data_IF_804073688534
#
_entry.id   IF_804073688534
#
_cell.length_a   1.000
_cell.length_b   1.000
_cell.length_c   1.000
_cell.angle_alpha   90.00
_cell.angle_beta   90.00
_cell.angle_gamma   90.00
#
_symmetry.space_group_name_H-M   'P 1'
#
loop_
_entity.id
_entity.type
_entity.pdbx_description
1 polymer ?
#
# COMPACT_ATOMS: atom_id res chain seq x y z
N UNK A 1 -11.13 11.86 -5.29
CA UNK A 1 -11.64 11.81 -3.51
C UNK A 1 -12.71 10.87 -4.02
N UNK A 2 -13.26 10.63 -3.22
CA UNK A 2 -14.75 9.47 -2.66
C UNK A 2 -16.07 10.22 -4.07
N UNK A 3 -16.07 11.41 -4.15
CA UNK A 3 -16.74 12.40 -5.13
C UNK A 3 -16.44 12.23 -6.18
N UNK A 4 -15.43 11.29 -6.97
CA UNK A 4 -14.97 11.09 -8.29
C UNK A 4 -16.01 9.73 -8.64
N UNK A 5 -16.26 8.90 -7.84
CA UNK A 5 -16.49 7.81 -8.04
C UNK A 5 -18.23 7.80 -8.38
N UNK A 6 -19.02 8.51 -7.20
CA UNK A 6 -20.27 8.78 -8.27
C UNK A 6 -20.74 8.71 -9.23
N UNK A 7 -21.69 8.08 -10.25
CA UNK A 7 -21.49 8.17 -11.51
C UNK A 7 -21.13 7.80 -12.54
N UNK A 8 -19.94 7.65 -12.21
CA UNK A 8 -19.19 6.69 -13.61
C UNK A 8 -19.38 5.39 -13.30
N UNK A 9 -19.54 5.24 -14.37
CA UNK A 9 -19.99 3.32 -14.99
C UNK A 9 -18.79 3.22 -15.96
N UNK A 10 -17.69 2.76 -15.69
CA UNK A 10 -16.64 2.70 -16.80
C UNK A 10 -16.39 0.52 -16.55
N UNK A 11 -16.79 0.17 -17.62
CA UNK A 11 -16.84 -1.46 -16.84
C UNK A 11 -15.47 -2.34 -17.08
N UNK A 12 -14.42 -1.57 -18.08
CA UNK A 12 -13.03 -1.95 -18.52
C UNK A 12 -11.83 -1.56 -16.96
N UNK A 13 -12.52 -1.11 -16.00
CA UNK A 13 -11.30 -0.01 -14.93
C UNK A 13 -10.55 -1.96 -14.49
N UNK A 14 -9.66 -1.68 -14.26
CA UNK A 14 -8.25 -2.31 -14.25
C UNK A 14 -7.93 -2.68 -12.97
N UNK A 15 -8.08 -1.64 -12.32
CA UNK A 15 -7.36 -2.03 -10.69
C UNK A 15 -8.54 -0.47 -10.25
N UNK A 16 -8.52 -0.95 -8.59
CA UNK A 16 -9.29 0.70 -8.08
C UNK A 16 -7.66 0.42 -6.71
N UNK A 17 -6.69 1.76 -6.45
CA UNK A 17 -6.08 1.68 -5.31
C UNK A 17 -6.46 2.41 -4.29
N UNK A 18 -6.35 2.67 -3.63
CA UNK A 18 -6.84 3.36 -1.93
C UNK A 18 -5.03 3.42 -1.56
N UNK A 19 -5.22 4.79 -1.82
CA UNK A 19 -3.91 5.22 -1.11
C UNK A 19 -3.87 5.94 0.70
N UNK A 20 -5.44 5.46 0.72
CA UNK A 20 -5.64 6.18 2.29
C UNK A 20 -7.02 4.94 2.61
N UNK A 21 -6.93 4.75 4.06
CA UNK A 21 -7.56 3.81 4.79
C UNK A 21 -9.44 4.81 3.78
N UNK A 22 -10.35 3.67 3.66
CA UNK A 22 -11.96 3.97 3.59
C UNK A 22 -12.42 4.43 4.32
N UNK A 23 -13.60 5.14 5.02
CA UNK A 23 -14.53 5.04 6.02
C UNK A 23 -14.87 3.95 7.01
N UNK A 24 -15.15 3.10 5.77
CA UNK A 24 -15.96 1.73 6.58
C UNK A 24 -15.98 0.32 6.00
N UNK A 25 -15.99 -0.81 6.44
CA UNK A 25 -15.77 -1.62 5.44
C UNK A 25 -16.67 -1.82 4.03
N UNK A 26 -18.06 -1.24 3.89
CA UNK A 26 -19.29 -1.08 3.00
C UNK A 26 -17.94 -0.37 2.02
N UNK A 27 -17.51 1.19 2.60
CA UNK A 27 -17.28 2.00 1.59
C UNK A 27 -15.55 1.26 0.66
N UNK A 28 -15.45 0.63 1.44
CA UNK A 28 -14.36 -0.34 0.57
C UNK A 28 -14.67 -0.80 -0.67
N UNK A 29 -15.82 -1.77 0.21
CA UNK A 29 -16.74 -2.69 -0.93
C UNK A 29 -17.03 -2.11 -2.00
N UNK A 30 -17.80 -0.78 -2.00
CA UNK A 30 -18.30 -0.37 -3.12
C UNK A 30 -17.68 0.01 -3.97
N UNK A 31 -16.49 0.86 -3.21
CA UNK A 31 -15.22 1.47 -4.05
C UNK A 31 -14.27 0.38 -4.88
N UNK A 32 -14.07 -0.77 -4.04
CA UNK A 32 -12.94 -1.86 -5.15
C UNK A 32 -14.20 -2.02 -6.04
N UNK A 33 -15.54 -2.37 -5.52
CA UNK A 33 -16.31 -2.70 -6.95
C UNK A 33 -16.73 -2.21 -7.66
N UNK A 34 -15.54 -1.19 -8.36
CA UNK A 34 -15.88 -0.84 -9.44
C UNK A 34 -15.33 -0.94 -10.34
N UNK A 35 -14.16 -2.25 -10.25
CA UNK A 35 -12.46 -2.89 -11.10
C UNK A 35 -13.60 -3.77 -11.52
N UNK A 36 -13.34 -4.11 -12.82
CA UNK A 36 -13.42 -5.22 -13.35
C UNK A 36 -14.90 -5.99 -13.72
N UNK A 37 -16.06 -4.74 -14.08
CA UNK A 37 -17.45 -5.00 -14.51
C UNK A 37 -17.39 -5.77 -15.52
N UNK A 38 -16.27 -5.41 -16.63
CA UNK A 38 -16.78 -6.35 -17.46
C UNK A 38 -16.38 -7.49 -17.55
N UNK A 39 -16.09 -8.63 -15.83
CA UNK A 39 -15.62 -10.02 -15.45
C UNK A 39 -14.27 -10.27 -15.94
N UNK A 40 -13.22 -9.34 -16.54
CA UNK A 40 -11.98 -9.53 -16.98
C UNK A 40 -10.73 -8.98 -15.25
N UNK A 41 -10.12 -9.94 -15.42
CA UNK A 41 -9.37 -9.60 -13.99
C UNK A 41 -8.77 -8.17 -13.64
N UNK A 42 -9.19 -7.66 -12.81
CA UNK A 42 -9.04 -6.38 -11.88
C UNK A 42 -8.47 -6.55 -10.49
N UNK A 43 -7.42 -5.89 -10.43
CA UNK A 43 -6.71 -5.13 -9.31
C UNK A 43 -7.73 -4.53 -7.82
N UNK A 44 -7.63 -4.79 -6.67
CA UNK A 44 -7.69 -3.77 -5.22
C UNK A 44 -7.12 -3.73 -4.36
N UNK A 45 -6.20 -2.88 -4.43
CA UNK A 45 -5.28 -2.53 -3.45
C UNK A 45 -5.65 -1.21 -2.58
N UNK A 46 -4.90 -1.54 -1.39
CA UNK A 46 -4.77 -0.65 -0.16
C UNK A 46 -3.73 -0.66 0.78
N UNK A 47 -3.30 0.84 0.74
CA UNK A 47 -2.53 1.64 1.99
C UNK A 47 -2.88 1.45 2.97
N UNK A 48 -2.55 1.23 4.10
CA UNK A 48 -3.18 1.65 5.30
C UNK A 48 -1.76 1.16 6.92
N UNK A 49 -2.21 2.40 7.31
CA UNK A 49 -1.00 3.08 8.70
C UNK A 49 -2.00 3.14 9.84
N UNK A 50 -1.51 2.84 11.05
CA UNK A 50 -1.96 4.18 11.88
C UNK A 50 -1.86 5.42 11.62
N UNK A 51 -1.32 6.12 11.25
CA UNK A 51 -2.05 7.45 10.55
C UNK A 51 -3.50 6.79 9.81
N UNK A 52 -3.99 6.50 9.16
CA UNK A 52 -5.50 6.62 8.77
C UNK A 52 -5.63 6.76 9.50
N UNK A 53 -5.54 5.19 10.56
CA UNK A 53 -6.75 5.26 11.62
C UNK A 53 -6.98 6.08 12.53
N UNK A 54 -5.64 6.92 12.77
CA UNK A 54 -6.24 7.94 13.45
C UNK A 54 -6.50 9.02 12.68
N UNK A 55 -6.96 9.28 11.43
CA UNK A 55 -7.21 10.06 10.60
C UNK A 55 -8.34 9.71 10.61
N UNK A 56 -9.50 8.56 10.31
CA UNK A 56 -10.54 8.35 9.89
C UNK A 56 -11.25 8.45 11.53
N UNK A 57 -10.50 8.14 13.01
CA UNK A 57 -11.27 8.26 13.93
C UNK A 57 -11.71 9.75 13.75
N UNK A 58 -10.77 10.61 13.86
CA UNK A 58 -10.91 12.35 13.92
C UNK A 58 -12.10 12.92 13.14
N UNK A 59 -11.84 11.94 11.69
CA UNK A 59 -13.20 12.17 11.16
C UNK A 59 -14.34 12.29 11.73
N UNK A 60 -14.40 10.99 12.42
CA UNK A 60 -15.73 10.38 13.30
C UNK A 60 -16.33 11.30 14.00
N UNK A 61 -14.67 11.89 15.30
CA UNK A 61 -15.16 12.69 16.01
C UNK A 61 -15.31 14.53 15.47
N UNK A 62 -15.48 14.46 14.33
CA UNK A 62 -15.40 15.74 13.90
C UNK A 62 -16.95 15.91 13.37
N UNK A 63 -17.63 14.46 12.83
CA UNK A 63 -18.85 14.81 12.38
C UNK A 63 -20.22 15.14 13.14
N UNK A 64 -21.00 16.23 12.65
CA UNK A 64 -21.83 17.09 13.67
C UNK A 64 -22.87 15.65 13.95
N UNK A 65 -22.95 14.82 14.91
CA UNK A 65 -23.97 13.74 14.81
C UNK A 65 -24.01 12.97 16.65
N UNK A 66 -25.10 12.86 16.26
CA UNK A 66 -25.71 11.84 18.03
C UNK A 66 -24.23 11.10 18.33
N UNK A 67 -24.05 10.86 19.69
CA UNK A 67 -23.03 10.32 20.40
C UNK A 67 -23.30 8.46 19.40
N UNK A 68 -24.42 8.03 19.43
CA UNK A 68 -24.85 6.77 18.90
C UNK A 68 -24.10 6.32 17.55
N UNK A 69 -24.28 7.48 16.92
CA UNK A 69 -23.85 7.48 15.29
C UNK A 69 -22.49 7.35 15.22
N UNK A 70 -21.84 8.02 15.63
CA UNK A 70 -20.32 7.88 16.29
C UNK A 70 -19.73 6.56 16.81
N UNK A 71 -20.71 6.25 17.57
CA UNK A 71 -20.45 4.79 18.12
C UNK A 71 -20.33 3.58 17.19
N UNK A 72 -21.74 3.69 16.10
CA UNK A 72 -21.29 2.47 15.04
C UNK A 72 -20.54 3.45 13.72
N UNK A 73 -20.17 4.47 13.86
CA UNK A 73 -19.45 4.93 12.44
C UNK A 73 -17.57 3.65 13.11
N UNK A 74 -17.58 4.13 14.31
CA UNK A 74 -16.31 3.58 14.87
C UNK A 74 -16.41 2.48 14.50
N UNK A 75 -17.62 1.48 15.48
CA UNK A 75 -17.61 -0.46 14.95
C UNK A 75 -17.32 -0.27 13.75
N UNK A 76 -18.11 0.07 12.53
CA UNK A 76 -17.75 -0.08 11.00
C UNK A 76 -16.46 0.27 10.88
N UNK A 77 -15.48 1.45 11.42
CA UNK A 77 -13.95 1.41 10.92
C UNK A 77 -13.23 0.75 11.60
N UNK A 78 -13.35 0.14 13.09
CA UNK A 78 -12.67 -1.26 13.48
C UNK A 78 -12.72 -2.55 12.51
N UNK A 79 -14.06 -2.72 12.24
CA UNK A 79 -14.42 -3.95 11.55
C UNK A 79 -13.41 -3.29 9.93
N UNK A 80 -13.27 -2.93 9.39
CA UNK A 80 -12.28 -2.18 8.39
C UNK A 80 -11.33 -2.46 8.28
N UNK A 81 -10.25 -1.99 9.99
CA UNK A 81 -9.18 -2.37 10.69
C UNK A 81 -9.03 -3.57 10.91
N UNK A 82 -9.83 -4.73 11.44
CA UNK A 82 -9.38 -6.11 11.54
C UNK A 82 -9.20 -6.76 10.08
N UNK A 83 -10.49 -6.32 9.14
CA UNK A 83 -10.31 -7.14 7.74
C UNK A 83 -8.43 -6.66 7.13
N UNK A 84 -7.88 -5.51 7.17
CA UNK A 84 -6.64 -5.22 7.19
C UNK A 84 -5.58 -6.35 7.73
N UNK A 85 -5.41 -6.60 8.96
CA UNK A 85 -4.98 -7.74 9.93
C UNK A 85 -4.84 -9.07 9.97
N UNK A 86 -6.09 -9.24 9.24
CA UNK A 86 -6.94 -10.59 9.73
C UNK A 86 -5.88 -11.77 8.83
N UNK A 87 -5.76 -12.37 8.80
CA UNK A 87 -4.88 -13.79 8.93
C UNK A 87 -5.51 -14.61 8.15
N UNK A 88 -6.70 -14.57 7.29
CA UNK A 88 -7.77 -15.58 6.66
C UNK A 88 -7.65 -14.72 4.88
N UNK A 89 -8.31 -15.45 4.36
CA UNK A 89 -8.77 -15.04 2.87
C UNK A 89 -9.21 -13.66 3.29
N UNK A 90 -8.83 -12.81 2.13
CA UNK A 90 -9.59 -11.64 2.26
C UNK A 90 -10.88 -11.76 1.88
N UNK A 91 -11.55 -12.48 0.75
CA UNK A 91 -13.07 -13.03 -0.01
C UNK A 91 -13.87 -13.25 1.28
N UNK A 92 -13.21 -14.18 2.07
CA UNK A 92 -14.33 -15.16 3.01
C UNK A 92 -14.05 -13.97 4.12
N UNK A 93 -13.36 -13.29 4.82
CA UNK A 93 -13.81 -12.10 5.79
C UNK A 93 -14.42 -11.16 5.25
N UNK A 94 -14.38 -10.75 3.52
CA UNK A 94 -15.17 -9.65 3.73
C UNK A 94 -16.47 -10.28 3.40
N UNK A 95 -16.98 -11.44 3.03
CA UNK A 95 -17.97 -12.08 2.76
C UNK A 95 -18.99 -12.09 4.02
N UNK A 96 -17.85 -13.14 4.85
CA UNK A 96 -18.22 -13.20 6.37
C UNK A 96 -19.16 -11.93 7.37
N UNK A 97 -18.13 -10.75 6.88
CA UNK A 97 -19.25 -9.30 7.30
C UNK A 97 -20.37 -9.12 6.85
N UNK A 98 -20.65 -9.70 5.86
CA UNK A 98 -22.24 -9.09 5.03
C UNK A 98 -22.79 -10.82 5.47
N UNK A 99 -22.44 -11.31 6.27
CA UNK A 99 -22.97 -12.59 6.94
C UNK A 99 -23.47 -13.87 5.72
N UNK A 100 -22.22 -13.78 5.19
CA UNK A 100 -22.62 -14.67 3.95
C UNK A 100 -20.71 -15.60 4.21
N UNK A 101 -21.08 -16.65 3.66
CA UNK A 101 -20.41 -18.12 3.74
C UNK A 101 -19.32 -17.90 2.55
N UNK A 102 -17.87 -18.43 2.60
CA UNK A 102 -17.40 -18.85 1.43
C UNK A 102 -15.95 -19.56 1.69
N UNK A 103 -15.91 -20.40 0.81
CA UNK A 103 -14.37 -21.27 0.70
C UNK A 103 -13.64 -20.07 0.80
N UNK A 104 -11.86 -20.32 0.79
CA UNK A 104 -11.01 -19.43 0.36
C UNK A 104 -10.81 -19.38 -1.13
N UNK A 105 -10.43 -18.27 -1.15
CA UNK A 105 -10.96 -17.58 -2.74
C UNK A 105 -9.86 -18.08 -3.72
N UNK A 106 -8.45 -18.52 -3.61
CA UNK A 106 -7.24 -18.62 -4.04
C UNK A 106 -6.43 -17.41 -5.31
N UNK A 107 -7.10 -15.89 -4.65
CA UNK A 107 -7.36 -15.32 -5.15
C UNK A 107 -6.80 -13.97 -4.67
N UNK A 108 -6.40 -13.96 -3.51
CA UNK A 108 -5.76 -12.83 -2.38
C UNK A 108 -4.91 -12.67 -1.94
N UNK A 109 -3.92 -11.82 -1.24
CA UNK A 109 -2.94 -11.85 -0.80
C UNK A 109 -2.59 -12.52 -0.01
N UNK A 110 -3.84 -13.30 1.07
CA UNK A 110 -3.68 -13.85 1.91
C UNK A 110 -3.62 -15.59 1.61
N UNK A 111 -4.19 -15.88 0.32
CA UNK A 111 -4.09 -16.88 -0.15
C UNK A 111 -3.48 -17.48 -0.99
N UNK A 112 -2.54 -16.54 -2.08
CA UNK A 112 -1.33 -16.33 -2.95
C UNK A 112 -0.55 -16.10 -2.10
N UNK A 113 -0.03 -15.88 -0.65
CA UNK A 113 0.97 -15.58 0.34
C UNK A 113 0.55 -15.59 1.61
N UNK A 114 0.24 -17.10 2.10
CA UNK A 114 -0.53 -17.70 3.52
C UNK A 114 0.84 -16.80 4.00
N UNK A 115 0.73 -16.59 5.52
CA UNK A 115 1.24 -15.78 6.52
C UNK A 115 1.07 -16.75 8.02
N UNK A 116 2.41 -17.00 8.11
CA UNK A 116 2.15 -18.06 9.72
C UNK A 116 2.57 -17.08 10.27
N UNK A 117 1.27 -16.68 11.48
CA UNK A 117 0.78 -16.30 12.57
C UNK A 117 1.81 -16.53 13.57
N UNK A 118 2.96 -15.44 14.64
CA UNK A 118 4.05 -15.44 15.24
C UNK A 118 3.22 -15.12 17.05
N UNK A 119 3.71 -16.26 17.49
CA UNK A 119 3.72 -15.63 19.02
C UNK A 119 4.55 -14.34 19.01
N UNK A 120 3.99 -13.45 19.67
CA UNK A 120 4.59 -11.94 20.30
C UNK A 120 4.06 -11.45 21.92
N UNK A 121 3.63 -12.28 22.64
CA UNK A 121 3.25 -11.93 23.66
C UNK A 121 4.21 -11.33 24.65
N UNK A 122 5.28 -11.78 24.55
CA UNK A 122 6.21 -10.76 24.95
C UNK A 122 6.26 -9.12 25.06
N UNK A 123 6.61 -9.49 23.13
CA UNK A 123 6.62 -7.89 22.87
C UNK A 123 5.12 -7.15 22.92
N UNK A 124 4.28 -7.56 22.68
CA UNK A 124 3.09 -7.32 22.83
C UNK A 124 3.13 -6.40 24.69
N UNK A 125 3.19 -7.17 25.33
CA UNK A 125 3.84 -6.84 26.83
C UNK A 125 4.88 -5.53 27.09
N UNK A 126 5.74 -5.86 26.67
CA UNK A 126 6.37 -4.75 26.39
C UNK A 126 6.37 -3.44 25.78
N UNK A 127 5.59 -3.73 24.82
CA UNK A 127 4.78 -2.53 24.61
C UNK A 127 4.11 -1.50 25.20
N UNK A 128 3.14 -2.53 25.71
CA UNK A 128 2.44 -2.26 27.10
C UNK A 128 2.54 -1.44 28.10
N UNK A 129 3.50 -2.10 28.65
CA UNK A 129 4.38 -1.64 29.54
C UNK A 129 5.49 -0.70 29.20
N UNK A 130 6.12 0.02 28.34
CA UNK A 130 5.98 1.21 27.80
C UNK A 130 5.17 2.36 27.57
N UNK A 131 3.70 1.73 27.23
CA UNK A 131 2.74 2.72 27.83
C UNK A 131 2.57 2.79 28.33
N UNK A 132 1.84 2.35 29.45
CA UNK A 132 1.57 2.21 30.96
C UNK A 132 2.82 3.04 31.76
N UNK A 133 3.54 2.99 31.55
CA UNK A 133 5.03 4.04 31.99
C UNK A 133 5.41 5.53 31.60
N UNK A 134 4.89 5.69 30.15
CA UNK A 134 4.76 6.85 29.77
C UNK A 134 3.35 7.35 30.20
N UNK A 135 2.89 7.04 30.55
CA UNK A 135 1.00 7.65 31.34
C UNK A 135 0.38 7.95 30.13
N UNK A 136 0.15 6.94 29.25
CA UNK A 136 -0.49 6.50 27.58
C UNK A 136 -0.67 7.85 26.84
N UNK A 137 -0.16 8.77 27.05
CA UNK A 137 -0.47 9.71 26.89
C UNK A 137 0.72 10.09 25.08
N UNK A 138 1.61 9.25 24.68
CA UNK A 138 2.45 9.14 23.59
C UNK A 138 1.98 8.18 21.99
N UNK A 139 2.15 8.54 21.28
CA UNK A 139 2.10 7.71 19.92
C UNK A 139 3.29 6.91 19.55
N UNK A 140 2.87 5.89 18.07
CA UNK A 140 3.40 4.94 18.02
C UNK A 140 5.48 5.41 17.97
N UNK A 141 5.50 6.30 17.07
CA UNK A 141 6.70 6.70 17.03
C UNK A 141 8.13 6.77 18.50
N UNK A 142 6.62 7.34 19.43
CA UNK A 142 7.89 7.74 20.58
C UNK A 142 7.33 6.48 21.37
N UNK A 143 6.56 5.44 21.31
CA UNK A 143 6.77 4.37 21.92
C UNK A 143 7.58 3.80 21.55
N UNK A 144 7.92 3.20 19.99
CA UNK A 144 8.78 3.02 19.07
C UNK A 144 9.73 3.20 19.49
N UNK A 145 10.33 4.19 20.24
CA UNK A 145 11.88 5.10 20.09
C UNK A 145 12.47 4.69 21.47
N UNK A 146 11.57 4.43 22.65
CA UNK A 146 11.56 3.97 23.55
C UNK A 146 12.29 2.36 23.85
N UNK A 147 11.29 1.54 22.76
CA UNK A 147 11.47 0.04 23.00
C UNK A 147 12.45 -0.20 22.35
N UNK A 148 13.15 0.50 21.30
CA UNK A 148 14.20 0.30 20.15
C UNK A 148 15.38 1.25 21.26
N UNK A 149 15.23 2.09 22.43
CA UNK A 149 16.55 2.44 23.14
C UNK A 149 17.02 3.73 22.03
N UNK A 150 16.13 4.38 21.25
CA UNK A 150 16.40 5.65 20.35
C UNK A 150 17.39 6.84 21.40
N UNK A 151 18.09 7.60 21.23
CA UNK A 151 18.71 8.79 22.19
C UNK A 151 18.71 10.14 21.38
N UNK A 152 17.26 10.17 21.20
CA UNK A 152 16.72 11.74 20.91
C UNK A 152 16.79 13.03 22.00
N UNK A 153 16.91 13.84 21.83
CA UNK A 153 16.91 15.13 22.46
C UNK A 153 15.22 14.69 23.30
N UNK A 154 14.88 14.74 23.00
CA UNK A 154 12.80 14.46 23.48
C UNK A 154 12.95 13.23 24.38
N UNK A 155 13.27 12.18 24.46
CA UNK A 155 13.73 11.30 25.34
C UNK A 155 14.40 11.92 26.90
N UNK A 156 15.75 12.61 26.19
CA UNK A 156 16.47 12.75 27.65
C UNK A 156 15.86 13.93 28.30
N UNK A 157 15.00 14.77 27.53
CA UNK A 157 14.02 15.88 27.77
C UNK A 157 12.81 15.26 28.43
N UNK A 158 12.16 14.74 28.65
CA UNK A 158 11.29 13.47 29.22
C UNK A 158 11.89 12.93 30.41
N UNK A 159 12.99 12.61 30.21
CA UNK A 159 13.61 11.36 31.30
C UNK A 159 12.62 9.87 31.16
N UNK A 160 12.36 9.32 29.68
CA UNK A 160 12.00 8.64 29.45
C UNK A 160 13.56 6.92 28.73
N UNK A 161 14.66 7.74 28.25
CA UNK A 161 16.16 7.32 28.67
C UNK A 161 16.15 6.43 30.08
N UNK A 162 15.69 6.98 30.93
CA UNK A 162 15.72 6.24 32.39
C UNK A 162 14.70 5.17 32.53
N UNK A 163 13.54 4.81 32.01
CA UNK A 163 12.54 3.42 31.88
C UNK A 163 13.40 2.86 31.78
N UNK A 164 12.75 1.72 32.41
CA UNK A 164 12.91 0.12 32.96
C UNK A 164 12.59 -0.38 31.22
N UNK A 165 11.89 0.54 30.44
CA UNK A 165 11.39 0.00 29.14
C UNK A 165 12.41 0.18 28.19
N UNK A 166 13.51 0.82 28.38
CA UNK A 166 13.93 2.21 27.32
C UNK A 166 15.10 0.89 26.79
N UNK A 167 14.90 0.39 25.47
CA UNK A 167 15.94 -0.73 24.67
C UNK A 167 15.62 -2.02 24.98
N UNK A 168 14.64 -1.83 25.96
CA UNK A 168 13.81 -3.52 26.17
C UNK A 168 13.82 -4.39 24.01
N UNK A 169 13.41 -3.82 23.64
CA UNK A 169 13.53 -3.95 22.31
C UNK A 169 14.35 -4.08 21.07
N UNK A 170 15.11 -3.55 21.82
CA UNK A 170 16.33 -3.27 20.66
C UNK A 170 16.42 -4.25 19.60
N UNK A 171 16.21 -5.75 20.03
CA UNK A 171 16.36 -7.02 19.04
C UNK A 171 15.41 -7.05 17.77
N UNK A 172 14.05 -6.21 17.99
CA UNK A 172 12.89 -6.06 16.84
C UNK A 172 13.32 -4.40 16.29
N UNK A 173 13.18 -4.34 15.10
CA UNK A 173 13.19 -3.01 14.39
C UNK A 173 12.36 -2.45 14.19
N UNK A 174 12.56 -1.02 13.53
CA UNK A 174 11.43 -0.11 14.03
C UNK A 174 10.05 -0.68 13.47
N UNK A 175 10.32 -0.81 11.81
CA UNK A 175 9.69 -1.36 11.31
C UNK A 175 8.29 -2.60 11.66
N UNK A 176 8.74 -3.37 12.67
CA UNK A 176 8.51 -4.85 12.66
C UNK A 176 7.52 -4.39 14.00
N UNK A 177 8.36 -3.52 15.25
CA UNK A 177 7.59 -2.94 16.26
C UNK A 177 5.96 -1.75 15.42
N UNK A 178 6.40 -1.46 14.24
CA UNK A 178 5.15 -0.46 13.88
C UNK A 178 4.25 -1.66 13.62
N UNK A 179 4.63 -2.74 13.05
CA UNK A 179 3.35 -3.52 12.61
C UNK A 179 3.16 -4.35 13.95
N UNK A 180 3.81 -4.53 14.55
CA UNK A 180 3.22 -4.97 15.82
C UNK A 180 2.07 -4.31 16.88
N UNK A 181 2.78 -2.90 17.08
CA UNK A 181 1.28 -1.74 17.51
C UNK A 181 0.29 -1.66 16.71
N UNK A 182 0.26 -1.61 15.57
CA UNK A 182 -0.76 -1.61 14.78
C UNK A 182 -1.73 -2.74 15.00
N UNK A 183 -1.09 -4.35 14.69
CA UNK A 183 -1.77 -5.12 15.15
C UNK A 183 -2.32 -5.10 16.75
N UNK A 184 -2.15 -4.80 17.48
CA UNK A 184 -2.20 -4.63 18.95
C UNK A 184 -3.91 -4.02 19.08
N UNK A 185 -3.65 -2.98 17.82
CA UNK A 185 -4.86 -1.89 17.86
C UNK A 185 -5.51 -2.82 17.11
N UNK A 186 -5.30 -3.25 16.43
CA UNK A 186 -6.69 -3.92 15.57
C UNK A 186 -7.14 -5.22 16.27
N UNK A 187 -6.14 -5.70 17.08
CA UNK A 187 -6.41 -7.04 18.28
C UNK A 187 -7.32 -6.35 19.24
N UNK A 188 -7.41 -5.48 19.58
CA UNK A 188 -7.75 -4.26 20.63
C UNK A 188 -7.67 -4.60 21.88
N UNK A 189 -5.83 -4.89 22.05
CA UNK A 189 -5.36 -4.53 23.21
C UNK A 189 -4.79 -3.05 23.23
N UNK A 190 -5.05 -2.44 22.63
CA UNK A 190 -4.74 -0.97 22.69
C UNK A 190 -5.77 -0.34 21.80
N UNK A 191 -5.91 1.07 22.62
CA UNK A 191 -7.22 1.96 21.79
C UNK A 191 -6.01 3.20 21.47
N UNK A 192 -6.65 4.19 20.14
CA UNK A 192 -6.04 5.58 19.27
C UNK A 192 -6.98 6.19 20.00
N UNK A 193 -6.32 7.05 21.27
CA UNK A 193 -7.05 8.01 21.72
C UNK A 193 -6.70 9.43 20.62
N UNK A 194 -7.87 9.92 20.21
CA UNK A 194 -7.51 10.92 19.34
C UNK A 194 -7.88 12.52 19.83
N UNK A 195 -8.39 12.75 21.36
CA UNK A 195 -8.54 13.70 21.96
C UNK A 195 -6.98 13.89 22.47
N UNK A 196 -5.95 13.43 23.18
CA UNK A 196 -5.08 13.18 23.58
C UNK A 196 -3.63 13.39 22.41
N UNK A 197 -3.39 14.54 21.64
CA UNK A 197 -2.70 14.15 20.80
C UNK A 197 -2.68 12.95 19.80
N UNK A 198 -2.92 12.12 20.24
CA UNK A 198 -3.19 10.96 19.49
C UNK A 198 -2.32 9.24 20.46
N UNK A 199 -2.20 10.08 22.11
CA UNK A 199 -1.99 8.57 22.43
C UNK A 199 -2.24 7.33 22.18
N UNK A 200 -1.54 6.38 22.60
CA UNK A 200 -1.91 4.83 22.60
C UNK A 200 -2.39 4.54 23.54
N UNK A 201 -3.44 4.21 24.27
CA UNK A 201 -3.69 3.50 26.02
C UNK A 201 -4.16 2.20 25.62
N UNK A 202 -4.26 1.87 26.82
CA UNK A 202 -4.35 0.21 26.72
C UNK A 202 -5.87 -0.56 27.46
N UNK A 203 -6.56 -1.07 26.39
CA UNK A 203 -8.07 -1.65 26.92
C UNK A 203 -7.85 -2.01 28.14
N UNK A 204 -8.82 -2.75 28.60
CA UNK A 204 -9.22 -3.39 29.71
C UNK A 204 -8.57 -5.21 29.01
N UNK A 205 -8.46 -5.62 27.97
CA UNK A 205 -8.38 -6.65 27.31
C UNK A 205 -6.58 -6.54 27.21
N UNK A 206 -6.03 -5.49 26.66
CA UNK A 206 -4.70 -4.94 27.16
C UNK A 206 -3.92 -5.55 28.24
N UNK A 207 -4.69 -4.70 29.40
CA UNK A 207 -3.90 -5.12 30.86
C UNK A 207 -4.23 -6.40 31.38
N UNK A 208 -5.33 -7.77 30.34
CA UNK A 208 -4.69 -8.98 30.64
C UNK A 208 -4.07 -9.27 29.90
N UNK A 209 -3.03 -8.94 29.14
CA UNK A 209 -1.98 -9.15 28.03
C UNK A 209 -1.00 -8.66 29.39
N UNK A 210 -0.82 -7.39 29.80
CA UNK A 210 0.11 -7.07 29.81
C UNK A 210 0.75 -8.11 32.00
N UNK A 211 -0.56 -8.05 32.22
CA UNK A 211 -1.00 -9.67 33.63
C UNK A 211 -0.44 -10.66 33.05
N UNK A 212 -0.32 -10.91 31.56
CA UNK A 212 -0.11 -12.71 31.15
C UNK A 212 -1.08 -13.44 31.27
N UNK A 213 -2.62 -12.90 31.51
CA UNK A 213 -3.55 -13.19 31.08
C UNK A 213 -4.67 -13.95 29.80
N UNK A 214 -3.61 -13.02 29.15
CA UNK A 214 -3.82 -12.86 27.42
C UNK A 214 -2.71 -13.66 26.45
N UNK A 215 -2.68 -13.97 25.22
CA UNK A 215 -1.74 -14.29 24.60
C UNK A 215 -1.50 -13.21 23.07
N UNK A 216 -0.79 -12.84 22.63
CA UNK A 216 -1.09 -12.26 21.08
C UNK A 216 0.18 -12.71 20.05
N UNK A 217 -0.65 -12.96 19.00
CA UNK A 217 -0.04 -13.26 17.84
C UNK A 217 0.33 -11.97 17.12
N UNK A 218 1.08 -12.25 16.47
CA UNK A 218 1.18 -11.27 14.98
C UNK A 218 1.33 -11.66 13.42
N UNK A 219 0.75 -11.11 12.81
CA UNK A 219 0.94 -11.39 10.85
C UNK A 219 2.72 -11.13 10.68
N UNK A 220 3.41 -11.71 10.80
CA UNK A 220 5.03 -10.78 10.16
C UNK A 220 4.78 -10.12 9.15
N UNK A 221 5.32 -8.82 8.40
CA UNK A 221 5.71 -8.63 7.71
C UNK A 221 6.21 -9.35 6.28
N UNK A 222 5.90 -9.43 5.76
CA UNK A 222 6.29 -10.48 4.46
C UNK A 222 7.52 -10.10 3.85
N UNK A 223 8.75 -10.79 3.93
CA UNK A 223 10.18 -9.79 4.16
C UNK A 223 10.15 -10.08 2.11
N UNK A 224 9.83 -9.19 1.92
CA UNK A 224 10.36 -9.10 0.51
C UNK A 224 11.40 -9.94 -0.16
N UNK A 225 11.46 -11.03 -0.14
CA UNK A 225 12.35 -11.96 -0.66
C UNK A 225 13.47 -11.71 -0.39
N UNK A 226 14.45 -12.03 0.75
CA UNK A 226 15.76 -11.62 1.13
C UNK A 226 16.65 -12.57 0.27
N UNK A 227 16.94 -12.01 -1.33
CA UNK A 227 16.85 -13.41 -2.14
C UNK A 227 16.13 -12.77 -3.64
N UNK A 228 16.35 -11.64 -3.86
CA UNK A 228 16.33 -11.17 -5.53
C UNK A 228 17.29 -10.22 -5.70
N UNK A 229 18.43 -10.11 -5.30
CA UNK A 229 19.62 -9.64 -5.75
C UNK A 229 20.07 -9.99 -6.85
N UNK A 230 19.02 -10.89 -7.60
CA UNK A 230 19.12 -10.42 -9.41
C UNK A 230 18.26 -9.46 -9.79
N UNK A 231 18.97 -8.53 -10.80
CA UNK A 231 18.26 -7.84 -11.35
C UNK A 231 17.34 -8.80 -12.36
N UNK A 232 16.14 -9.18 -12.09
CA UNK A 232 15.19 -9.34 -13.14
C UNK A 232 14.76 -8.50 -14.08
N UNK A 233 15.84 -8.05 -15.09
CA UNK A 233 14.85 -7.55 -16.30
C UNK A 233 13.33 -8.19 -16.43
N UNK A 234 12.61 -7.02 -16.80
CA UNK A 234 11.32 -6.92 -16.66
C UNK A 234 10.71 -8.25 -18.03
N UNK A 235 10.60 -9.49 -17.22
CA UNK A 235 9.85 -10.16 -19.01
C UNK A 235 8.56 -10.20 -18.21
N UNK A 236 7.72 -8.67 -18.34
CA UNK A 236 6.53 -8.82 -18.92
C UNK A 236 6.14 -9.36 -20.13
N UNK A 237 5.89 -10.83 -19.72
CA UNK A 237 4.97 -11.19 -21.16
C UNK A 237 3.59 -10.78 -21.67
N UNK A 238 3.86 -10.00 -22.61
CA UNK A 238 2.51 -9.51 -23.35
C UNK A 238 2.54 -11.47 -24.92
N UNK A 239 2.30 -11.96 -24.72
CA UNK A 239 2.38 -13.09 -25.69
C UNK A 239 1.96 -12.83 -27.31
N UNK A 240 2.07 -11.64 -27.31
CA UNK A 240 1.64 -11.59 -28.58
C UNK A 240 3.17 -10.89 -29.70
N UNK A 241 3.49 -11.75 -30.52
CA UNK A 241 4.47 -11.43 -31.72
C UNK A 241 5.75 -11.22 -31.44
N UNK A 242 6.55 -12.07 -31.49
CA UNK A 242 8.17 -11.97 -31.64
C UNK A 242 8.58 -11.13 -32.40
N UNK A 243 9.35 -10.00 -32.14
CA UNK A 243 9.81 -9.12 -33.43
C UNK A 243 10.81 -10.38 -33.94
N UNK A 244 11.01 -9.69 -35.05
CA UNK A 244 11.51 -10.45 -36.19
C UNK A 244 13.14 -9.64 -35.96
N UNK A 245 13.89 -10.56 -36.41
CA UNK A 245 15.17 -10.12 -36.16
C UNK A 245 15.57 -8.22 -36.97
N UNK A 246 15.01 -8.16 -37.55
CA UNK A 246 15.15 -6.73 -38.19
C UNK A 246 14.39 -5.78 -36.88
N UNK A 247 13.06 -6.02 -36.76
CA UNK A 247 12.20 -5.16 -35.88
C UNK A 247 13.02 -5.16 -34.46
N UNK A 248 13.93 -6.00 -34.01
CA UNK A 248 14.79 -6.21 -32.78
C UNK A 248 15.67 -5.39 -33.05
N UNK A 249 16.35 -5.13 -34.03
CA UNK A 249 17.16 -4.31 -34.50
C UNK A 249 17.07 -2.60 -34.34
N UNK A 250 15.68 -2.30 -35.08
CA UNK A 250 15.21 -1.54 -35.09
C UNK A 250 14.46 -0.69 -33.56
N UNK A 251 14.03 -1.63 -32.65
CA UNK A 251 14.23 -0.93 -31.00
C UNK A 251 14.88 -1.41 -30.58
N UNK A 252 16.03 -1.74 -30.84
CA UNK A 252 17.06 -1.38 -30.21
C UNK A 252 17.84 -0.05 -30.61
N UNK A 253 17.93 0.43 -31.52
CA UNK A 253 18.24 1.46 -31.99
C UNK A 253 17.63 2.86 -31.66
N UNK A 254 16.31 2.52 -31.61
CA UNK A 254 14.86 3.36 -31.20
C UNK A 254 14.74 3.43 -29.10
N UNK A 255 15.23 2.32 -29.12
CA UNK A 255 15.68 2.81 -27.40
C UNK A 255 17.28 3.09 -26.93
N UNK A 256 18.41 3.22 -27.87
CA UNK A 256 19.56 4.47 -27.97
C UNK A 256 19.39 5.94 -28.18
N UNK A 257 18.54 6.00 -29.09
CA UNK A 257 18.38 6.98 -29.12
C UNK A 257 17.15 8.19 -28.54
N UNK A 258 16.10 6.97 -27.41
CA UNK A 258 15.78 7.58 -26.08
C UNK A 258 16.45 7.87 -25.43
N UNK A 259 17.45 7.09 -25.07
CA UNK A 259 18.44 7.25 -24.06
C UNK A 259 18.89 8.86 -24.26
N UNK A 260 19.41 8.58 -25.56
CA UNK A 260 20.47 9.66 -25.57
C UNK A 260 19.51 11.16 -25.40
N UNK A 261 18.39 11.56 -26.33
CA UNK A 261 17.30 12.61 -25.52
C UNK A 261 17.10 12.39 -24.38
N UNK A 262 16.63 11.76 -23.59
CA UNK A 262 16.58 11.45 -22.13
C UNK A 262 17.49 12.33 -21.24
N UNK A 263 18.73 11.59 -21.82
CA UNK A 263 19.88 12.54 -21.28
C UNK A 263 19.97 13.63 -21.46
N UNK A 264 19.93 14.00 -22.63
CA UNK A 264 19.99 15.70 -23.24
C UNK A 264 19.25 16.49 -21.99
N UNK A 265 17.70 16.21 -22.20
CA UNK A 265 16.82 16.66 -21.47
C UNK A 265 16.89 16.66 -20.22
N UNK A 266 17.90 15.71 -19.84
CA UNK A 266 17.95 15.55 -18.03
C UNK A 266 16.50 14.90 -17.81
N UNK A 267 15.83 13.92 -17.89
CA UNK A 267 14.90 13.94 -17.61
C UNK A 267 14.49 12.25 -17.73
N UNK A 268 13.78 11.31 -17.47
CA UNK A 268 13.85 9.95 -17.25
C UNK A 268 13.28 9.37 -18.62
N UNK A 269 13.65 8.31 -19.32
CA UNK A 269 13.73 8.25 -20.45
C UNK A 269 12.21 7.77 -21.17
N UNK A 270 11.59 7.18 -20.02
CA UNK A 270 10.01 7.07 -19.99
C UNK A 270 9.31 8.10 -20.71
N UNK A 271 9.61 9.70 -20.18
CA UNK A 271 9.44 11.01 -20.57
C UNK A 271 9.10 10.83 -21.69
N UNK A 272 10.19 10.58 -22.50
CA UNK A 272 10.03 10.66 -23.99
C UNK A 272 9.07 9.96 -24.34
N UNK A 273 9.58 8.62 -24.45
CA UNK A 273 8.44 7.54 -25.19
C UNK A 273 8.50 6.19 -23.88
N UNK A 274 7.47 5.56 -23.75
CA UNK A 274 7.53 4.14 -23.05
C UNK A 274 8.04 3.29 -23.95
N UNK A 275 8.58 2.25 -23.67
CA UNK A 275 8.80 0.56 -23.97
C UNK A 275 7.50 0.53 -25.07
N UNK A 276 6.15 0.41 -24.92
CA UNK A 276 4.96 0.24 -25.42
C UNK A 276 5.02 1.27 -26.92
N UNK A 277 5.57 2.34 -26.66
CA UNK A 277 5.28 3.42 -27.40
C UNK A 277 6.50 3.10 -28.93
N UNK A 278 7.46 2.88 -28.61
CA UNK A 278 8.80 2.18 -29.17
C UNK A 278 8.34 0.77 -29.79
N UNK A 279 7.47 -0.37 -29.22
CA UNK A 279 7.32 -1.05 -30.13
C UNK A 279 6.28 -0.94 -30.96
N UNK A 280 5.35 0.28 -30.98
CA UNK A 280 4.05 0.24 -31.51
C UNK A 280 4.92 0.94 -32.97
N UNK A 281 5.77 1.41 -32.61
CA UNK A 281 6.20 1.91 -33.52
C UNK A 281 6.71 1.62 -34.73
N UNK A 282 7.84 0.07 -34.14
CA UNK A 282 8.48 -0.84 -34.78
C UNK A 282 7.41 -1.63 -35.59
N UNK A 283 6.38 -2.02 -35.00
CA UNK A 283 4.79 -2.89 -35.71
C UNK A 283 4.25 -1.92 -36.57
N UNK A 284 4.13 -0.62 -36.73
CA UNK A 284 3.54 0.54 -37.57
C UNK A 284 4.43 0.94 -38.35
N UNK A 285 5.74 1.14 -38.51
CA UNK A 285 6.44 1.69 -39.11
C UNK A 285 5.69 3.20 -40.14
N UNK A 286 5.40 3.86 -38.90
CA UNK A 286 5.14 5.15 -39.46
C UNK A 286 6.09 5.80 -40.69
N UNK A 287 5.45 6.19 -41.82
CA UNK A 287 6.67 7.09 -42.61
C UNK A 287 6.51 8.53 -42.36
N UNK A 288 5.29 9.21 -41.99
CA UNK A 288 4.99 10.65 -41.66
C UNK A 288 4.68 10.77 -40.31
N UNK A 289 4.62 12.13 -40.28
CA UNK A 289 4.27 12.74 -38.86
C UNK A 289 2.74 12.61 -38.49
N UNK A 290 2.35 12.52 -39.22
CA UNK A 290 1.10 11.74 -39.24
C UNK A 290 0.72 11.03 -38.78
N UNK A 291 1.65 9.91 -39.09
CA UNK A 291 1.09 8.38 -39.09
C UNK A 291 2.22 8.25 -37.54
N UNK A 292 2.29 9.03 -37.09
CA UNK A 292 3.17 9.06 -35.93
C UNK A 292 2.17 8.99 -34.64
N UNK A 293 0.80 9.91 -35.07
CA UNK A 293 -0.26 10.13 -34.09
C UNK A 293 -0.66 8.64 -33.65
N UNK A 294 -0.79 7.65 -34.50
CA UNK A 294 -1.52 6.61 -34.38
C UNK A 294 -0.24 5.51 -33.52
N UNK A 295 0.49 5.82 -33.15
CA UNK A 295 1.02 4.77 -32.27
C UNK A 295 0.76 5.38 -31.17
N UNK A 296 0.63 4.21 -29.75
CA UNK A 296 -0.20 4.32 -29.22
C UNK A 296 0.77 5.45 -27.94
N UNK A 297 0.42 6.21 -27.09
CA UNK A 297 1.39 7.04 -26.21
C UNK A 297 2.34 8.12 -26.91
N UNK A 298 2.09 8.42 -28.18
CA UNK A 298 2.52 9.58 -28.84
C UNK A 298 1.18 10.76 -28.72
N UNK A 299 1.34 11.67 -28.50
CA UNK A 299 0.18 13.06 -28.49
C UNK A 299 1.19 13.83 -29.01
N UNK A 300 0.54 14.96 -29.31
CA UNK A 300 0.75 16.25 -30.29
C UNK A 300 1.87 17.09 -29.22
N UNK A 301 2.06 17.28 -27.83
CA UNK A 301 2.96 18.06 -27.30
C UNK A 301 4.42 16.56 -27.27
N UNK A 302 4.40 15.54 -27.54
CA UNK A 302 5.40 14.69 -27.57
C UNK A 302 5.86 14.57 -29.01
N UNK A 303 4.92 14.58 -29.96
CA UNK A 303 5.38 14.12 -31.58
C UNK A 303 5.83 15.78 -32.46
N UNK A 304 5.36 16.84 -31.40
CA UNK A 304 6.31 18.06 -32.01
C UNK A 304 8.00 18.24 -31.29
N UNK A 305 8.09 17.24 -30.26
CA UNK A 305 9.43 17.60 -29.23
C UNK A 305 10.33 16.85 -29.83
N UNK A 306 9.96 15.54 -30.50
CA UNK A 306 10.58 14.14 -30.53
C UNK A 306 10.14 13.01 -31.47
N UNK A 307 9.32 14.09 -32.75
CA UNK A 307 8.44 13.07 -33.66
C UNK A 307 9.26 13.15 -34.80
N UNK A 308 10.27 14.13 -35.12
CA UNK A 308 11.91 14.37 -36.65
C UNK A 308 12.77 13.21 -35.39
N UNK A 309 12.73 13.17 -34.74
CA UNK A 309 14.10 12.82 -34.71
C UNK A 309 13.57 10.63 -34.28
N UNK A 310 12.69 10.34 -33.86
CA UNK A 310 12.05 9.05 -34.16
C UNK A 310 11.67 8.67 -35.62
N UNK A 311 11.20 9.63 -36.68
CA UNK A 311 10.17 9.55 -37.67
C UNK A 311 11.97 9.30 -38.61
N UNK A 312 12.73 10.13 -38.56
CA UNK A 312 13.94 9.82 -38.93
C UNK A 312 15.00 8.56 -38.31
N UNK A 313 14.70 7.97 -37.45
CA UNK A 313 15.29 6.97 -37.42
C UNK A 313 14.45 5.27 -37.52
N UNK A 314 12.99 5.40 -37.98
CA UNK A 314 12.08 4.55 -38.52
C UNK A 314 12.62 4.50 -39.70
N UNK A 315 13.20 5.74 -40.93
CA UNK A 315 13.13 5.97 -41.64
C UNK A 315 14.45 5.18 -42.55
N UNK A 316 15.51 5.63 -41.25
CA UNK A 316 16.91 5.25 -41.76
C UNK A 316 16.73 3.32 -41.65
N UNK A 317 15.85 2.75 -40.97
CA UNK A 317 15.59 1.38 -41.37
C UNK A 317 15.22 0.34 -41.96
N UNK A 318 14.70 1.16 -42.98
CA UNK A 318 14.82 0.53 -44.58
C UNK A 318 16.16 0.91 -45.36
#
# INVERSE_FOLDING_TARGET
TVAFGMGIDKPDVRFVFHTDMPASMEAYYQEFGRAGRDGLPADAYMLYGLGDMRMRRMFIEQENGAEDAKRRAHKRLDALISYCEAPQCRRQTLLAYFDEDSAPCGNCDMCLNPVELKEATQEGRMALSAMARTGQRFGQAHIVDILVGANTQRMRDLGHDQLPTWGVGKHVDKNQWRSLLRQLVAAGFVHLDVAEYGGLSITPKGGLLLKGQETFSYRPALKAAAGSGRRRSKASADPSRELTPEQAQLFDRLRALRAGLAAQGNVPAYVVFADKSLRDMVEKMPQTLEGMLDVHGVGEAKLKRFGDAFLAEIQNAD
#
